data_IF_055572772777
#
_entry.id   IF_055572772777
#
_cell.length_a   1.000
_cell.length_b   1.000
_cell.length_c   1.000
_cell.angle_alpha   90.00
_cell.angle_beta   90.00
_cell.angle_gamma   90.00
#
_symmetry.space_group_name_H-M   'P 1'
#
loop_
_entity.id
_entity.type
_entity.pdbx_description
1 polymer ?
#
# COMPACT_ATOMS: atom_id res chain seq x y z
N UNK A 1 7.07 -14.81 9.79
CA UNK A 1 6.41 -13.17 10.03
C UNK A 1 4.75 -13.67 9.94
N UNK A 2 4.15 -13.25 10.87
CA UNK A 2 2.32 -13.00 10.40
C UNK A 2 1.93 -12.57 9.54
N UNK A 3 0.48 -12.38 9.01
CA UNK A 3 0.07 -11.36 8.42
C UNK A 3 0.07 -10.23 9.22
N UNK A 4 -0.38 -10.45 10.27
CA UNK A 4 -0.47 -9.06 11.38
C UNK A 4 0.85 -8.37 12.01
N UNK A 5 1.68 -9.05 11.78
CA UNK A 5 2.93 -8.51 12.26
C UNK A 5 3.45 -7.74 10.71
N UNK A 6 3.18 -8.27 9.25
CA UNK A 6 3.06 -7.08 8.65
C UNK A 6 2.00 -6.10 8.01
N UNK A 7 1.35 -6.29 8.52
CA UNK A 7 -0.16 -5.38 8.66
C UNK A 7 0.35 -4.09 9.19
N UNK A 8 0.69 -4.84 10.52
CA UNK A 8 0.74 -3.59 11.71
C UNK A 8 2.26 -2.66 11.35
N UNK A 9 2.64 -3.01 10.91
CA UNK A 9 4.50 -2.48 10.44
C UNK A 9 3.62 -1.89 9.14
N UNK A 10 2.92 -1.87 8.43
CA UNK A 10 2.97 -1.12 6.75
C UNK A 10 1.80 0.08 7.40
N UNK A 11 0.60 0.17 8.45
CA UNK A 11 -0.60 0.83 9.23
C UNK A 11 0.29 1.70 9.86
N UNK A 12 1.16 1.77 10.66
CA UNK A 12 2.33 2.30 11.29
C UNK A 12 2.74 3.50 10.28
N UNK A 13 3.51 3.02 9.38
CA UNK A 13 4.45 3.54 8.35
C UNK A 13 3.34 4.45 7.48
N UNK A 14 2.06 3.84 7.06
CA UNK A 14 1.07 4.86 6.14
C UNK A 14 0.72 5.94 7.25
N UNK A 15 0.45 5.72 8.41
CA UNK A 15 -0.50 6.23 9.64
C UNK A 15 0.67 7.82 9.48
N UNK A 16 1.75 7.43 9.66
CA UNK A 16 3.25 8.46 9.94
C UNK A 16 3.51 9.58 8.57
N UNK A 17 3.14 8.79 7.50
CA UNK A 17 3.25 9.39 5.92
C UNK A 17 2.98 10.96 6.02
N UNK A 18 1.95 11.60 6.43
CA UNK A 18 1.49 12.99 6.28
C UNK A 18 0.51 13.26 5.04
N UNK A 19 0.10 11.69 4.62
CA UNK A 19 -0.94 12.06 3.95
C UNK A 19 -2.12 12.87 3.45
N UNK A 20 -2.15 13.97 2.84
CA UNK A 20 -3.39 14.61 2.71
C UNK A 20 -3.48 15.43 1.82
N UNK A 21 -4.65 16.18 1.33
CA UNK A 21 -4.59 17.38 0.16
C UNK A 21 -5.24 16.65 -1.02
N UNK A 22 -5.85 15.50 -1.05
CA UNK A 22 -6.01 14.38 -1.85
C UNK A 22 -7.72 14.87 -1.75
N UNK A 23 -8.07 15.02 -3.13
CA UNK A 23 -9.45 15.94 -3.46
C UNK A 23 -10.14 14.38 -3.56
N UNK A 24 -11.54 14.30 -3.36
CA UNK A 24 -12.14 12.99 -3.37
C UNK A 24 -11.68 11.79 -2.59
N UNK A 25 -12.22 10.68 -2.81
CA UNK A 25 -11.89 9.26 -2.29
C UNK A 25 -10.83 8.50 -2.63
N UNK A 26 -10.16 8.21 -2.35
CA UNK A 26 -9.10 7.29 -2.74
C UNK A 26 -8.98 5.95 -2.00
N UNK A 27 -9.26 4.80 -2.57
CA UNK A 27 -9.30 3.33 -2.00
C UNK A 27 -7.68 3.03 -2.76
N UNK A 28 -7.28 2.00 -1.74
CA UNK A 28 -6.50 0.97 -2.44
C UNK A 28 -6.44 -0.38 -2.04
N UNK A 29 -6.80 -1.32 -2.61
CA UNK A 29 -6.43 -2.58 -1.70
C UNK A 29 -4.82 -3.44 -1.75
N UNK A 30 -4.43 -3.79 -1.12
CA UNK A 30 -3.41 -4.67 -1.31
C UNK A 30 -3.57 -6.05 -0.81
N UNK A 31 -3.20 -6.89 -1.49
CA UNK A 31 -2.88 -8.47 -1.10
C UNK A 31 -1.40 -8.43 -1.28
N UNK A 32 -0.98 -9.34 -0.48
CA UNK A 32 0.27 -9.15 0.09
C UNK A 32 0.72 -11.11 -0.72
N UNK A 33 1.53 -11.72 -0.98
CA UNK A 33 1.25 -12.92 -1.32
C UNK A 33 2.55 -13.62 -0.36
N UNK A 34 2.70 -15.12 -0.43
CA UNK A 34 3.28 -16.03 0.37
C UNK A 34 3.51 -15.48 1.87
N UNK A 35 4.33 -16.04 2.66
CA UNK A 35 4.55 -16.17 3.95
C UNK A 35 3.91 -14.44 4.87
N UNK A 36 2.96 -14.91 5.65
CA UNK A 36 2.75 -13.51 6.00
C UNK A 36 1.58 -12.72 5.33
N UNK A 37 0.84 -13.12 4.01
CA UNK A 37 -0.31 -13.08 3.25
C UNK A 37 -1.41 -12.72 4.08
N UNK A 38 -2.11 -11.78 2.89
CA UNK A 38 -3.08 -11.11 3.34
C UNK A 38 -4.11 -10.13 2.46
N UNK A 39 -5.22 -10.07 3.20
CA UNK A 39 -5.40 -8.07 2.19
C UNK A 39 -5.63 -7.16 3.10
N UNK A 40 -5.51 -5.93 2.82
CA UNK A 40 -5.99 -4.75 3.55
C UNK A 40 -6.01 -3.83 2.57
N UNK A 41 -6.69 -2.64 3.52
CA UNK A 41 -7.02 -1.52 2.41
C UNK A 41 -6.34 -0.34 3.05
N UNK A 42 -6.15 0.71 2.04
CA UNK A 42 -5.85 1.79 2.75
C UNK A 42 -7.04 2.74 1.83
N UNK A 43 -7.76 3.95 2.41
CA UNK A 43 -8.65 4.37 2.42
C UNK A 43 -8.48 6.05 3.12
N UNK A 44 -8.18 6.58 1.89
CA UNK A 44 -8.45 8.01 2.08
C UNK A 44 -9.67 8.72 1.56
N UNK A 45 -10.92 10.21 2.48
CA UNK A 45 -11.65 10.33 2.52
C UNK A 45 -12.06 11.21 3.37
N UNK A 46 -12.42 12.68 3.21
CA UNK A 46 -13.00 13.69 4.20
C UNK A 46 -11.39 14.17 4.87
N UNK A 47 -10.35 14.03 4.19
CA UNK A 47 -8.97 14.26 4.74
C UNK A 47 -8.47 13.11 5.96
N UNK A 48 -9.17 12.23 6.54
CA UNK A 48 -9.03 11.02 7.04
C UNK A 48 -8.42 9.54 6.31
N UNK A 49 -7.49 9.30 7.30
CA UNK A 49 -6.39 8.14 6.46
C UNK A 49 -7.05 6.82 7.15
N UNK A 50 -7.37 5.71 6.74
CA UNK A 50 -8.16 4.90 7.32
C UNK A 50 -6.85 3.51 6.63
N UNK A 51 -6.30 2.84 7.62
CA UNK A 51 -5.96 1.26 7.13
C UNK A 51 -6.26 0.48 7.91
N UNK A 52 -7.02 -0.56 6.83
CA UNK A 52 -7.66 -1.40 7.93
C UNK A 52 -7.72 -2.99 7.61
N UNK A 53 -7.39 -4.22 8.17
CA UNK A 53 -7.39 -5.25 7.61
C UNK A 53 -8.52 -6.56 7.33
N UNK A 54 -8.96 -5.60 6.24
CA UNK A 54 -10.32 -6.13 5.57
C UNK A 54 -10.43 -6.15 3.79
N UNK A 55 -10.80 -7.14 3.43
CA UNK A 55 -11.29 -6.49 1.48
C UNK A 55 -11.78 -5.53 1.35
N UNK A 56 -11.56 -4.70 0.25
CA UNK A 56 -12.36 -3.92 0.19
C UNK A 56 -12.51 -3.64 -1.34
N UNK A 57 -14.16 -4.34 -1.60
CA UNK A 57 -13.83 -4.50 -3.37
C UNK A 57 -14.75 -2.91 -3.99
N UNK A 58 -14.37 -2.17 -3.78
CA UNK A 58 -14.75 -0.86 -4.54
C UNK A 58 -13.64 0.00 -4.29
N UNK A 59 -12.37 -0.63 -4.51
CA UNK A 59 -11.29 0.10 -4.87
C UNK A 59 -10.99 0.46 -5.76
N UNK A 60 -10.00 1.84 -5.67
CA UNK A 60 -9.66 2.38 -7.17
C UNK A 60 -8.52 1.45 -8.18
N UNK A 61 -7.92 1.27 -7.16
CA UNK A 61 -6.12 0.38 -7.09
C UNK A 61 -6.24 -0.63 -6.50
N UNK A 62 -5.66 -2.04 -7.24
CA UNK A 62 -4.91 -2.97 -6.44
C UNK A 62 -3.57 -3.05 -6.53
N UNK A 63 -3.12 -3.58 -5.46
CA UNK A 63 -1.86 -3.79 -5.47
C UNK A 63 -1.42 -4.93 -4.95
N UNK A 64 -0.60 -5.92 -5.70
CA UNK A 64 0.03 -7.46 -5.55
C UNK A 64 0.96 -7.47 -5.62
N UNK A 65 1.71 -8.10 -4.34
CA UNK A 65 3.30 -8.60 -3.91
C UNK A 65 3.45 -9.30 -3.01
N UNK A 66 4.55 -10.02 -2.94
CA UNK A 66 4.84 -10.54 -1.80
C UNK A 66 5.05 -10.37 -0.91
N UNK A 67 4.75 -10.54 0.28
CA UNK A 67 4.85 -9.86 1.73
C UNK A 67 6.56 -8.96 2.31
N UNK A 68 7.34 -10.02 1.85
CA UNK A 68 8.42 -9.29 2.22
C UNK A 68 8.92 -8.01 1.15
N UNK A 69 8.45 -8.44 -0.23
CA UNK A 69 8.93 -6.95 -0.84
C UNK A 69 7.80 -5.79 -0.84
N UNK A 70 6.81 -6.31 -0.67
CA UNK A 70 6.01 -5.52 -0.38
C UNK A 70 6.49 -4.05 1.15
N UNK A 71 6.87 -5.28 2.27
CA UNK A 71 7.48 -4.65 3.21
C UNK A 71 9.08 -3.87 2.66
N UNK A 72 9.84 -4.15 2.38
CA UNK A 72 10.66 -3.22 1.42
C UNK A 72 10.48 -2.16 1.11
N UNK A 73 8.79 -2.15 0.12
CA UNK A 73 8.73 -0.92 -0.78
C UNK A 73 8.00 0.03 0.35
N UNK A 74 7.20 -0.31 1.28
CA UNK A 74 6.82 0.55 2.76
C UNK A 74 7.65 1.03 3.29
N UNK A 75 9.02 0.53 4.05
CA UNK A 75 10.19 0.77 4.69
C UNK A 75 11.12 1.71 3.39
N UNK A 76 11.03 1.84 2.20
CA UNK A 76 11.57 2.69 1.12
C UNK A 76 12.46 2.33 0.82
N UNK A 77 12.71 0.87 1.15
CA UNK A 77 13.99 0.26 0.64
C UNK A 77 14.12 -0.60 -1.29
N UNK A 78 13.08 -0.65 -1.57
CA UNK A 78 12.71 -0.96 -2.51
C UNK A 78 11.57 0.20 -3.49
N UNK A 79 12.05 1.26 -4.26
CA UNK A 79 11.37 2.08 -4.72
C UNK A 79 9.85 1.62 -5.32
N UNK A 80 8.55 2.26 -5.22
CA UNK A 80 7.54 1.52 -6.32
C UNK A 80 8.20 1.16 -7.51
N UNK A 81 8.54 2.32 -8.41
CA UNK A 81 9.17 2.33 -9.64
C UNK A 81 9.89 1.09 -9.80
N UNK A 82 10.89 0.61 -9.43
CA UNK A 82 11.42 -0.25 -9.39
C UNK A 82 10.94 -1.65 -9.30
N UNK A 83 10.21 -1.38 -8.39
CA UNK A 83 9.27 -2.93 -7.60
C UNK A 83 8.47 -3.31 -9.06
N UNK A 84 8.13 -2.50 -9.58
CA UNK A 84 6.87 -2.19 -10.79
C UNK A 84 8.01 -2.85 -12.14
N UNK A 85 8.99 -2.81 -12.26
CA UNK A 85 10.10 -2.83 -13.50
C UNK A 85 10.50 -4.21 -13.56
N UNK A 86 10.52 -4.44 -12.34
CA UNK A 86 11.09 -5.74 -11.51
C UNK A 86 10.00 -6.99 -11.02
N UNK A 87 9.20 -6.73 -11.87
CA UNK A 87 7.73 -7.68 -11.77
C UNK A 87 7.54 -8.04 -10.04
N UNK A 88 8.06 -7.10 -9.41
CA UNK A 88 7.72 -7.71 -7.70
C UNK A 88 6.39 -6.72 -7.16
N UNK A 89 6.18 -5.61 -8.07
CA UNK A 89 4.88 -4.89 -7.78
C UNK A 89 3.93 -4.95 -9.16
N UNK A 90 2.74 -5.54 -8.94
CA UNK A 90 1.83 -5.91 -9.91
C UNK A 90 0.44 -4.92 -9.26
N UNK A 91 0.19 -3.96 -10.48
CA UNK A 91 -0.65 -3.21 -10.11
C UNK A 91 -2.28 -3.15 -11.29
N UNK A 92 -3.32 -3.02 -10.64
CA UNK A 92 -4.75 -3.62 -11.10
C UNK A 92 -5.51 -2.62 -11.22
N UNK A 93 -6.30 -2.39 -11.68
CA UNK A 93 -7.63 -0.87 -11.31
C UNK A 93 -7.26 0.10 -12.50
N UNK A 94 -7.51 1.16 -11.55
CA UNK A 94 -7.03 3.07 -11.94
C UNK A 94 -5.73 3.02 -11.94
N UNK A 95 -5.06 2.88 -12.76
CA UNK A 95 -3.55 2.86 -12.38
C UNK A 95 -2.99 4.22 -12.72
N UNK A 96 -3.80 5.34 -12.94
CA UNK A 96 -3.44 6.27 -12.67
C UNK A 96 -3.40 7.27 -11.58
N UNK A 97 -3.57 6.40 -10.34
CA UNK A 97 -4.05 6.35 -9.04
C UNK A 97 -2.88 5.81 -8.30
N UNK A 98 -1.88 4.63 -9.28
CA UNK A 98 -1.06 4.23 -8.32
C UNK A 98 0.04 4.57 -7.51
N UNK A 99 0.33 6.19 -8.63
CA UNK A 99 1.16 6.58 -7.80
C UNK A 99 1.09 7.83 -6.86
N UNK A 100 -0.03 7.24 -5.89
CA UNK A 100 -0.24 7.99 -4.79
C UNK A 100 0.40 6.73 -3.74
N UNK A 101 0.62 5.81 -4.07
CA UNK A 101 1.50 4.66 -3.40
C UNK A 101 2.70 5.46 -2.65
N UNK A 102 3.69 5.93 -3.56
CA UNK A 102 4.72 7.00 -3.60
C UNK A 102 4.78 7.69 -1.90
N UNK A 103 3.51 8.19 -1.69
CA UNK A 103 3.01 9.67 -0.58
C UNK A 103 3.05 8.65 0.60
N UNK A 104 2.40 7.44 0.41
CA UNK A 104 2.64 6.53 1.91
C UNK A 104 3.75 5.60 2.37
N UNK A 105 4.56 5.64 1.70
CA UNK A 105 5.48 4.72 1.86
C UNK A 105 7.00 5.82 2.64
N UNK A 106 7.68 5.38 3.72
CA UNK A 106 8.75 5.80 3.75
C UNK A 106 9.56 6.48 3.30
N UNK A 107 9.74 7.82 3.67
CA UNK A 107 10.99 8.23 2.22
C UNK A 107 12.14 8.03 3.08
N UNK A 108 13.38 7.55 2.26
CA UNK A 108 14.22 6.89 2.72
C UNK A 108 15.77 7.64 1.98
N UNK A 109 16.10 9.03 2.30
CA UNK A 109 16.97 9.91 1.36
C UNK A 109 18.59 9.71 2.15
#
# INVERSE_FOLDING_TARGET
MTFWEAFYETKDIFMHSGFNGYNGVLAMQITMTGEGGGTFYVKFENQNLLVEPYNYTEFNVLFIADTFDFLRIARGEMSVSAACAMGKLRIEGDTSKAGELKRLVRKNY
#
